data_IF_324686095766
#
_entry.id   IF_324686095766
#
_cell.length_a   1.000
_cell.length_b   1.000
_cell.length_c   1.000
_cell.angle_alpha   90.00
_cell.angle_beta   90.00
_cell.angle_gamma   90.00
#
_symmetry.space_group_name_H-M   'P 1'
#
loop_
_entity.id
_entity.type
_entity.pdbx_description
1 polymer ?
#
# COMPACT_ATOMS: atom_id res chain seq x y z
N UNK A 1 3.31 15.34 34.44
CA UNK A 1 2.77 15.61 33.18
C UNK A 1 3.72 14.90 32.18
N UNK A 2 5.35 15.43 31.83
CA UNK A 2 5.87 14.61 30.57
C UNK A 2 6.31 12.96 30.86
N UNK A 3 6.48 12.89 32.29
CA UNK A 3 6.77 11.31 32.37
C UNK A 3 5.47 10.32 32.17
N UNK A 4 4.05 10.82 32.31
CA UNK A 4 2.99 10.36 32.07
C UNK A 4 2.39 10.18 30.85
N UNK A 5 2.93 10.98 29.90
CA UNK A 5 2.87 10.77 28.36
C UNK A 5 3.87 10.04 27.50
N UNK A 6 5.01 9.79 27.93
CA UNK A 6 6.27 8.99 27.72
C UNK A 6 5.49 7.19 28.02
N UNK A 7 4.49 7.13 29.49
CA UNK A 7 4.30 5.98 29.81
C UNK A 7 3.09 5.64 28.93
N UNK A 8 2.29 6.36 28.36
CA UNK A 8 0.92 6.16 27.29
C UNK A 8 1.72 5.66 26.11
N UNK A 9 2.94 6.02 25.48
CA UNK A 9 3.14 5.56 24.33
C UNK A 9 3.87 4.04 24.49
N UNK A 10 4.26 3.87 25.81
CA UNK A 10 4.75 2.66 26.19
C UNK A 10 4.15 1.12 26.59
N UNK A 11 2.66 1.71 26.94
CA UNK A 11 1.90 1.35 27.31
C UNK A 11 0.51 0.64 25.97
N UNK A 12 1.46 0.85 24.46
CA UNK A 12 0.50 0.86 23.40
C UNK A 12 1.02 -0.26 22.47
N UNK A 13 2.05 -0.96 23.35
CA UNK A 13 3.31 -2.08 23.07
C UNK A 13 2.10 -3.24 23.53
N UNK A 14 1.29 -4.09 22.32
CA UNK A 14 0.84 -5.15 22.57
C UNK A 14 -0.08 -5.02 22.61
N UNK A 15 -1.30 -4.49 21.76
CA UNK A 15 -3.10 -3.85 21.24
C UNK A 15 -2.47 -3.76 19.74
N UNK A 16 -2.96 -5.17 18.68
CA UNK A 16 -3.61 -4.92 17.27
C UNK A 16 -4.77 -3.95 17.94
N UNK A 17 -4.79 -2.81 17.45
CA UNK A 17 -5.91 -2.12 17.19
C UNK A 17 -6.57 -2.35 15.69
N UNK A 18 -7.59 -3.22 16.01
CA UNK A 18 -8.41 -2.77 14.27
C UNK A 18 -9.28 -1.86 14.12
N UNK A 19 -8.34 -1.21 13.30
CA UNK A 19 -9.15 -0.31 12.28
C UNK A 19 -10.95 -0.53 12.44
N UNK A 20 -11.10 0.83 11.86
CA UNK A 20 -12.62 0.93 12.01
C UNK A 20 -13.61 0.19 10.55
N UNK A 21 -14.48 -0.47 11.60
CA UNK A 21 -14.91 -1.87 10.47
C UNK A 21 -15.85 -1.18 9.06
N UNK A 22 -15.30 0.49 8.78
CA UNK A 22 -15.61 0.98 7.27
C UNK A 22 -14.35 1.00 6.82
N UNK A 23 -14.20 0.73 5.18
CA UNK A 23 -13.54 0.74 4.28
C UNK A 23 -13.16 2.04 4.27
N UNK A 24 -11.80 3.11 4.61
CA UNK A 24 -11.40 4.35 4.37
C UNK A 24 -10.26 4.51 3.19
N UNK A 25 -9.56 3.46 2.67
CA UNK A 25 -9.10 3.29 2.04
C UNK A 25 -9.18 2.45 0.58
N UNK A 26 -8.63 3.04 -0.76
CA UNK A 26 -8.79 2.35 -2.05
C UNK A 26 -7.89 2.08 -2.74
N UNK A 27 -7.24 1.44 -3.49
CA UNK A 27 -6.99 0.95 -4.60
C UNK A 27 -7.02 1.36 -5.77
N UNK A 28 -6.67 2.53 -6.38
CA UNK A 28 -7.20 2.11 -7.54
C UNK A 28 -5.93 2.49 -8.81
N UNK A 29 -5.70 1.01 -10.08
CA UNK A 29 -5.01 1.03 -10.33
C UNK A 29 -5.61 1.22 -12.08
N UNK A 30 -5.06 2.13 -12.99
CA UNK A 30 -5.21 2.62 -13.90
C UNK A 30 -4.13 1.81 -14.95
N UNK A 31 -5.35 0.93 -15.24
CA UNK A 31 -4.53 -0.48 -16.51
C UNK A 31 -4.19 -0.12 -17.53
N UNK A 32 -4.84 0.80 -18.19
CA UNK A 32 -4.50 1.60 -19.53
C UNK A 32 -2.89 2.84 -19.41
N UNK A 33 -2.79 2.90 -18.23
CA UNK A 33 -1.31 3.67 -17.63
C UNK A 33 -0.50 2.72 -17.07
N UNK A 34 -0.40 1.68 -16.32
CA UNK A 34 0.54 0.82 -15.84
C UNK A 34 0.66 1.68 -14.52
N UNK A 35 -0.24 2.05 -13.96
CA UNK A 35 0.15 3.24 -12.36
C UNK A 35 -1.10 2.92 -11.39
N UNK A 36 -0.90 2.91 -10.18
CA UNK A 36 -1.98 2.89 -9.45
C UNK A 36 -1.93 3.63 -8.15
N UNK A 37 -2.61 4.19 -7.93
CA UNK A 37 -3.40 5.12 -7.29
C UNK A 37 -4.20 4.78 -5.88
N UNK A 38 -3.39 5.46 -4.50
CA UNK A 38 -3.85 5.22 -3.56
C UNK A 38 -5.08 6.28 -2.91
N UNK A 39 -6.19 5.96 -2.58
CA UNK A 39 -7.28 6.79 -2.00
C UNK A 39 -7.78 6.41 -0.97
N UNK A 40 -7.21 7.95 0.07
CA UNK A 40 -7.91 7.92 1.61
C UNK A 40 -8.95 8.76 1.65
N UNK A 41 -9.65 8.46 2.82
CA UNK A 41 -10.86 8.85 3.22
C UNK A 41 -10.04 9.65 4.91
N UNK A 42 -10.51 11.12 4.93
CA UNK A 42 -10.42 11.27 6.03
C UNK A 42 -11.49 11.33 7.15
N UNK A 43 -11.12 12.02 8.51
CA UNK A 43 -11.98 11.90 9.44
C UNK A 43 -13.52 13.42 9.05
N UNK A 44 -12.77 13.71 8.13
CA UNK A 44 -13.40 15.32 7.36
C UNK A 44 -14.73 14.99 6.63
N UNK A 45 -14.23 13.63 6.20
CA UNK A 45 -14.99 12.97 4.60
C UNK A 45 -14.75 13.50 3.64
N UNK A 46 -13.27 13.72 3.05
CA UNK A 46 -12.39 14.61 1.82
C UNK A 46 -11.51 13.27 1.88
N UNK A 47 -11.67 13.42 0.33
CA UNK A 47 -10.46 12.43 0.08
C UNK A 47 -9.26 12.41 -0.20
N UNK A 48 -8.28 12.15 -0.32
CA UNK A 48 -7.02 12.11 -0.59
C UNK A 48 -6.21 11.40 -1.42
N UNK A 49 -5.40 11.88 -2.15
CA UNK A 49 -4.43 10.41 -3.49
C UNK A 49 -2.86 10.57 -2.98
N UNK A 50 -2.48 9.42 -3.00
CA UNK A 50 -1.06 8.94 -3.05
C UNK A 50 -1.06 7.94 -4.61
N UNK A 51 0.11 9.16 -5.29
CA UNK A 51 1.15 10.32 -5.37
C UNK A 51 0.09 11.20 -5.37
N UNK A 52 0.36 12.59 -4.67
CA UNK A 52 -0.70 13.76 -4.54
C UNK A 52 -0.94 14.10 -6.15
N UNK A 53 -2.28 14.07 -6.45
CA UNK A 53 -2.43 14.86 -7.48
C UNK A 53 -3.28 16.14 -7.10
N UNK A 54 -3.52 16.19 -6.17
CA UNK A 54 -3.81 17.57 -5.65
C UNK A 54 -5.11 17.17 -4.90
N UNK A 55 -5.89 17.78 -4.44
CA UNK A 55 -7.40 18.26 -3.28
C UNK A 55 -6.89 18.45 -1.95
N UNK A 56 -7.65 18.44 -0.55
CA UNK A 56 -8.39 17.22 -0.88
C UNK A 56 -10.15 17.40 -1.92
N UNK A 57 -10.68 16.51 -2.01
CA UNK A 57 -11.58 16.22 -2.91
C UNK A 57 -12.65 15.83 -2.11
N UNK A 58 -13.92 16.30 -2.46
CA UNK A 58 -15.44 15.75 -1.70
C UNK A 58 -16.43 15.00 -2.02
N UNK A 59 -15.52 14.05 -3.09
CA UNK A 59 -15.87 12.46 -3.57
C UNK A 59 -15.35 11.66 -4.40
N UNK A 60 -15.15 10.06 -4.32
CA UNK A 60 -14.94 9.25 -5.01
C UNK A 60 -14.82 9.59 -6.90
N UNK A 61 -15.99 9.81 -7.42
CA UNK A 61 -15.93 10.61 -8.70
C UNK A 61 -14.75 11.60 -8.62
N UNK A 62 -15.32 12.98 -8.03
CA UNK A 62 -14.46 13.76 -8.38
C UNK A 62 -12.64 13.55 -8.43
N UNK A 63 -12.62 12.70 -7.24
CA UNK A 63 -11.14 12.28 -6.69
C UNK A 63 -10.56 11.55 -8.27
N UNK A 64 -11.30 10.35 -8.82
CA UNK A 64 -10.89 9.56 -10.13
C UNK A 64 -11.06 10.60 -11.19
N UNK A 65 -11.96 11.87 -11.69
CA UNK A 65 -11.62 12.52 -12.67
C UNK A 65 -10.42 13.36 -11.97
N UNK A 66 -10.16 13.75 -11.07
CA UNK A 66 -8.44 14.41 -10.64
C UNK A 66 -7.61 13.76 -11.16
N UNK A 67 -7.48 12.14 -11.06
CA UNK A 67 -6.23 11.26 -11.31
C UNK A 67 -6.72 11.42 -12.92
N UNK A 68 -7.60 11.08 -13.45
CA UNK A 68 -7.97 11.23 -15.19
C UNK A 68 -7.44 12.32 -15.63
N UNK A 69 -7.51 13.51 -15.21
CA UNK A 69 -6.69 14.86 -15.68
C UNK A 69 -5.32 15.03 -15.28
N UNK A 70 -5.02 14.12 -14.08
CA UNK A 70 -3.64 14.52 -13.55
C UNK A 70 -2.68 13.28 -15.03
N UNK A 71 -3.26 12.16 -14.81
CA UNK A 71 -2.65 11.36 -16.42
C UNK A 71 -2.55 12.07 -17.35
N UNK A 72 -3.45 12.48 -17.86
CA UNK A 72 -3.83 13.17 -19.20
C UNK A 72 -3.24 14.58 -19.47
N UNK A 73 -2.55 15.43 -18.48
CA UNK A 73 -1.93 16.14 -18.64
C UNK A 73 -0.57 15.84 -18.37
N UNK A 74 0.31 14.34 -18.74
CA UNK A 74 1.55 13.62 -18.84
C UNK A 74 1.62 12.83 -19.55
N UNK A 75 0.50 13.15 -20.67
CA UNK A 75 0.69 12.27 -22.25
C UNK A 75 1.37 12.59 -23.08
N UNK A 76 2.39 11.98 -23.11
CA UNK A 76 3.39 12.12 -24.18
C UNK A 76 2.64 12.94 -25.47
N UNK A 77 2.49 13.80 -26.74
CA UNK A 77 2.39 13.99 -27.81
C UNK A 77 2.72 13.27 -28.82
N UNK A 78 4.05 12.38 -28.43
CA UNK A 78 4.28 11.31 -29.71
C UNK A 78 3.54 10.23 -29.61
N UNK A 79 2.88 10.04 -28.33
CA UNK A 79 1.57 8.93 -27.90
C UNK A 79 0.49 8.77 -29.02
N UNK A 80 0.33 10.20 -28.89
CA UNK A 80 -1.21 10.97 -29.88
C UNK A 80 -0.08 10.38 -31.64
N UNK A 81 0.98 10.36 -32.00
CA UNK A 81 0.99 10.41 -33.59
C UNK A 81 0.40 9.16 -34.23
N UNK A 82 0.03 9.37 -35.11
CA UNK A 82 -1.67 8.09 -36.08
C UNK A 82 -0.12 7.07 -36.67
N UNK A 83 1.03 7.35 -37.10
CA UNK A 83 2.26 6.64 -37.53
C UNK A 83 2.05 5.62 -36.38
N UNK A 84 2.65 4.59 -36.76
CA UNK A 84 2.78 3.12 -35.95
C UNK A 84 2.12 3.20 -34.25
N UNK A 85 0.85 3.64 -34.06
CA UNK A 85 0.07 4.12 -32.60
C UNK A 85 0.02 2.52 -32.38
N UNK A 86 -0.45 1.78 -33.33
CA UNK A 86 -0.59 0.26 -32.68
C UNK A 86 0.89 -0.51 -32.16
N UNK A 87 2.23 -0.08 -32.62
CA UNK A 87 3.28 -0.68 -31.72
C UNK A 87 3.77 0.47 -30.76
N UNK A 88 3.65 1.35 -31.12
CA UNK A 88 3.37 2.54 -29.74
C UNK A 88 3.21 1.88 -28.57
N UNK A 89 1.49 1.57 -29.05
CA UNK A 89 0.57 1.07 -27.83
C UNK A 89 0.71 -0.17 -27.33
N UNK A 90 1.81 -0.82 -27.94
CA UNK A 90 2.18 -1.93 -27.31
C UNK A 90 3.43 -2.17 -26.74
N UNK A 91 4.40 -1.13 -26.60
CA UNK A 91 5.14 -0.85 -26.18
C UNK A 91 5.25 -0.30 -25.17
N UNK A 92 4.46 1.04 -25.43
CA UNK A 92 5.13 2.01 -24.25
C UNK A 92 3.53 2.80 -23.35
N UNK A 93 3.52 2.87 -22.18
CA UNK A 93 2.29 3.71 -21.52
C UNK A 93 2.10 4.97 -22.50
N UNK A 94 0.58 5.82 -21.96
CA UNK A 94 0.70 6.68 -22.35
C UNK A 94 1.47 8.28 -21.99
N UNK A 95 2.12 7.98 -21.32
CA UNK A 95 3.46 8.98 -21.23
C UNK A 95 4.55 8.73 -21.82
N UNK A 96 4.85 7.90 -22.66
CA UNK A 96 5.67 7.41 -23.54
C UNK A 96 7.19 6.54 -22.39
N UNK A 97 6.14 5.93 -21.32
CA UNK A 97 7.21 5.28 -20.81
C UNK A 97 6.95 3.67 -20.87
N UNK A 98 8.15 3.09 -21.15
CA UNK A 98 8.28 1.54 -21.66
C UNK A 98 7.48 0.34 -20.86
N UNK A 99 6.40 0.05 -21.23
CA UNK A 99 6.10 -0.88 -20.56
C UNK A 99 6.69 -2.54 -20.60
N UNK A 100 7.00 -2.34 -19.15
CA UNK A 100 8.30 -3.24 -18.71
C UNK A 100 7.43 -4.52 -18.53
N UNK A 101 7.52 -5.95 -18.80
CA UNK A 101 7.20 -7.63 -17.97
C UNK A 101 7.21 -7.32 -16.36
N UNK A 102 8.43 -6.54 -15.89
CA UNK A 102 8.55 -6.92 -14.59
C UNK A 102 9.23 -5.45 -14.10
N UNK A 103 8.54 -5.01 -13.02
CA UNK A 103 8.16 -3.37 -12.21
C UNK A 103 10.14 -3.48 -11.68
N UNK A 104 10.24 -2.43 -11.78
CA UNK A 104 11.79 -2.17 -11.42
C UNK A 104 11.75 -2.09 -9.44
N UNK A 105 12.80 -2.57 -8.82
CA UNK A 105 12.36 -2.75 -7.38
C UNK A 105 12.41 -1.15 -7.26
N UNK A 106 13.14 -0.03 -7.47
CA UNK A 106 12.50 1.48 -7.35
C UNK A 106 10.95 2.00 -7.61
N UNK A 107 10.64 1.54 -8.97
CA UNK A 107 9.34 1.72 -8.54
C UNK A 107 8.57 0.74 -8.07
N UNK A 108 8.59 -0.62 -7.87
CA UNK A 108 7.72 -1.09 -6.29
C UNK A 108 7.91 -0.44 -5.24
N UNK A 109 9.28 -0.34 -4.92
CA UNK A 109 9.47 0.05 -3.70
C UNK A 109 8.79 1.91 -3.46
N UNK A 110 8.87 2.57 -4.61
CA UNK A 110 7.92 3.81 -4.29
C UNK A 110 6.03 3.80 -4.47
N UNK A 111 5.47 2.82 -5.14
CA UNK A 111 4.31 2.06 -4.91
C UNK A 111 3.85 1.67 -3.50
N UNK A 112 4.80 1.17 -2.98
CA UNK A 112 4.76 0.37 -1.75
C UNK A 112 4.95 1.59 -0.71
N UNK A 113 5.34 2.45 -0.79
CA UNK A 113 5.68 3.84 -0.01
C UNK A 113 4.72 4.53 0.02
N UNK A 114 4.22 4.49 -1.08
CA UNK A 114 3.00 5.64 -1.22
C UNK A 114 1.55 4.77 -0.59
N UNK A 115 1.26 3.45 -0.28
CA UNK A 115 -0.04 2.47 0.10
C UNK A 115 1.05 3.02 1.90
N UNK A 116 1.91 2.83 1.96
CA UNK A 116 2.28 2.41 3.51
C UNK A 116 2.31 4.01 3.89
N UNK A 117 2.45 5.16 3.40
CA UNK A 117 2.37 6.99 3.78
C UNK A 117 0.72 7.20 3.86
N UNK A 118 -0.32 6.22 2.93
CA UNK A 118 -1.43 6.27 3.30
C UNK A 118 -2.32 5.67 4.66
N UNK A 119 -1.51 5.02 4.84
CA UNK A 119 -1.62 4.24 6.41
C UNK A 119 -1.42 4.29 7.16
N UNK A 120 -0.26 5.25 7.36
CA UNK A 120 0.46 5.82 8.41
C UNK A 120 -0.44 7.51 8.27
N UNK A 121 -0.78 7.86 7.49
CA UNK A 121 -2.05 9.26 7.69
C UNK A 121 -2.77 9.01 7.89
N UNK A 122 -3.91 7.68 7.69
CA UNK A 122 -4.81 7.34 8.26
C UNK A 122 -4.99 6.96 10.03
N UNK A 123 -3.70 6.32 10.45
CA UNK A 123 -3.12 6.20 11.82
C UNK A 123 -3.61 7.23 12.61
N UNK A 124 -2.23 8.23 12.24
CA UNK A 124 -2.36 9.62 12.77
C UNK A 124 -3.56 9.97 13.37
N UNK A 125 -4.85 10.20 11.62
CA UNK A 125 -6.35 10.56 12.24
C UNK A 125 -6.69 9.81 13.04
N UNK A 126 -7.03 8.33 12.70
CA UNK A 126 -7.72 7.50 13.76
C UNK A 126 -7.23 7.23 15.17
N UNK A 127 -6.19 8.64 15.76
CA UNK A 127 -5.49 7.90 16.59
C UNK A 127 -5.63 9.88 17.77
N UNK A 128 -5.73 10.56 16.41
CA UNK A 128 -5.84 12.16 16.92
C UNK A 128 -4.63 12.76 16.92
N UNK A 129 -3.37 11.78 16.38
CA UNK A 129 -1.97 12.27 16.22
C UNK A 129 -1.98 13.53 15.44
N UNK A 130 -2.08 14.76 15.51
CA UNK A 130 -1.39 15.70 15.28
C UNK A 130 -0.06 16.35 15.66
N UNK A 131 0.23 17.22 14.52
CA UNK A 131 1.35 18.20 14.29
C UNK A 131 2.81 17.40 15.13
N UNK A 132 2.94 17.48 16.03
CA UNK A 132 4.77 17.12 16.53
C UNK A 132 4.33 15.81 17.55
N UNK A 133 3.35 15.12 17.43
CA UNK A 133 2.91 13.92 17.68
C UNK A 133 2.38 12.66 16.63
N UNK A 134 2.60 13.76 15.45
CA UNK A 134 2.22 12.83 14.52
C UNK A 134 3.35 11.57 13.63
N UNK A 135 3.47 10.32 13.08
CA UNK A 135 4.23 9.76 12.99
C UNK A 135 4.41 10.02 11.15
N UNK A 136 5.72 10.35 11.01
CA UNK A 136 5.89 10.90 9.84
C UNK A 136 6.76 9.49 9.01
N UNK A 137 6.29 8.72 7.62
CA UNK A 137 7.04 7.34 7.54
C UNK A 137 8.57 7.74 6.82
N UNK A 138 9.07 7.29 7.38
CA UNK A 138 10.65 7.39 6.93
C UNK A 138 11.17 6.01 5.99
N UNK A 139 10.64 5.11 6.25
CA UNK A 139 11.14 4.02 4.92
C UNK A 139 10.13 2.84 5.19
N UNK A 140 10.15 2.19 4.25
CA UNK A 140 9.21 0.61 4.02
C UNK A 140 10.82 -0.07 4.26
N UNK A 141 10.74 -1.26 5.31
CA UNK A 141 11.99 -1.85 5.16
C UNK A 141 11.54 -3.47 4.74
N UNK A 142 9.97 -4.34 4.95
CA UNK A 142 9.96 -5.04 4.33
C UNK A 142 8.10 -5.08 3.30
N UNK A 143 8.10 -6.04 2.86
CA UNK A 143 6.75 -6.01 2.31
C UNK A 143 6.74 -7.87 1.76
N UNK A 144 5.50 -8.19 2.15
CA UNK A 144 4.96 -9.84 1.49
C UNK A 144 3.99 -9.80 1.19
N UNK A 145 3.32 -10.60 0.32
CA UNK A 145 2.50 -10.56 -0.26
C UNK A 145 1.94 -12.11 0.24
N UNK A 146 0.56 -12.38 0.95
CA UNK A 146 0.34 -13.62 1.31
C UNK A 146 -0.98 -13.84 0.48
N UNK A 147 -1.49 -14.80 -0.04
CA UNK A 147 -2.88 -15.67 -0.20
C UNK A 147 -3.44 -16.50 0.75
N UNK A 148 -4.48 -16.57 1.44
CA UNK A 148 -4.57 -17.08 2.89
C UNK A 148 -5.98 -17.15 2.11
N UNK A 149 -6.58 -18.25 2.80
CA UNK A 149 -8.63 -18.52 2.06
C UNK A 149 -8.71 -17.25 0.79
N UNK A 150 -8.11 -17.71 -0.31
CA UNK A 150 -8.67 -17.19 -0.96
C UNK A 150 -8.80 -15.37 -1.00
N UNK A 151 -8.35 -15.13 -0.13
CA UNK A 151 -7.97 -13.45 0.52
C UNK A 151 -6.60 -13.15 0.23
N UNK A 152 -6.39 -11.78 -0.74
CA UNK A 152 -5.15 -11.16 -0.70
C UNK A 152 -4.84 -10.13 0.59
N UNK A 153 -3.56 -10.39 1.01
CA UNK A 153 -2.67 -9.65 2.28
C UNK A 153 -1.87 -9.01 1.92
N UNK A 154 -1.30 -8.04 2.45
CA UNK A 154 -0.13 -7.68 2.34
C UNK A 154 0.76 -7.39 3.67
N UNK A 155 1.73 -8.23 4.25
CA UNK A 155 2.37 -7.63 5.46
C UNK A 155 3.68 -6.67 5.51
N UNK A 156 3.88 -5.38 6.22
CA UNK A 156 4.83 -4.47 5.54
C UNK A 156 4.90 -4.23 7.35
N UNK A 157 6.20 -3.95 7.17
CA UNK A 157 7.00 -2.85 8.12
C UNK A 157 7.79 -2.03 7.55
N UNK A 158 7.55 -1.09 8.25
CA UNK A 158 8.11 0.44 7.95
C UNK A 158 9.02 0.90 9.35
N UNK A 159 9.08 1.81 9.26
CA UNK A 159 10.04 2.73 9.90
C UNK A 159 9.13 4.46 10.50
N UNK A 160 8.50 4.82 11.36
CA UNK A 160 8.33 6.34 11.33
C UNK A 160 9.30 7.23 11.95
N UNK A 161 8.74 8.47 12.25
CA UNK A 161 10.04 8.62 13.75
C UNK A 161 8.48 10.00 14.02
N UNK A 162 9.28 10.67 14.54
CA UNK A 162 7.69 11.95 14.93
C UNK A 162 7.55 13.09 14.86
N UNK A 163 7.21 13.52 14.15
CA UNK A 163 7.32 15.11 13.66
C UNK A 163 8.19 15.58 14.20
N UNK A 164 7.38 15.97 15.45
CA UNK A 164 8.33 17.04 16.87
C UNK A 164 9.02 16.52 17.29
N UNK A 165 9.52 15.78 16.99
CA UNK A 165 11.08 15.07 17.72
C UNK A 165 12.50 16.34 16.93
N UNK A 166 13.10 17.07 17.62
CA UNK A 166 13.91 17.75 17.39
C UNK A 166 15.58 16.95 16.37
N UNK A 167 15.94 17.53 15.92
CA UNK A 167 17.29 16.80 15.23
C UNK A 167 18.98 16.01 16.73
N UNK A 168 18.57 16.55 17.83
CA UNK A 168 19.10 16.21 18.75
C UNK A 168 18.54 15.10 19.76
N UNK A 169 17.19 14.95 19.20
CA UNK A 169 16.63 13.58 20.71
C UNK A 169 16.66 12.75 19.83
N UNK A 170 17.53 12.00 20.23
CA UNK A 170 17.21 10.39 19.46
C UNK A 170 15.85 9.58 20.02
N UNK A 171 15.08 10.37 19.28
CA UNK A 171 13.50 9.66 18.62
C UNK A 171 14.19 8.65 17.98
N UNK A 172 13.94 7.42 18.75
CA UNK A 172 14.02 6.00 18.07
C UNK A 172 13.17 6.00 17.30
N UNK A 173 13.84 5.55 16.25
CA UNK A 173 12.68 4.92 14.81
C UNK A 173 11.91 4.08 15.31
N UNK A 174 10.80 4.51 15.44
CA UNK A 174 9.36 3.53 15.76
C UNK A 174 9.26 2.35 14.93
N UNK A 175 9.41 1.08 14.98
CA UNK A 175 9.13 0.32 14.09
C UNK A 175 7.63 -0.35 14.04
N UNK A 176 6.89 -0.29 12.63
CA UNK A 176 5.58 -0.55 12.65
C UNK A 176 5.58 -1.91 11.72
N UNK A 177 4.31 -2.72 12.54
CA UNK A 177 3.55 -3.66 11.18
C UNK A 177 2.47 -3.63 11.48
N UNK A 178 1.94 -3.33 9.26
CA UNK A 178 0.73 -3.79 9.48
C UNK A 178 0.15 -4.13 8.66
N UNK A 179 -1.05 -5.54 8.75
CA UNK A 179 -1.68 -6.22 7.50
C UNK A 179 -2.50 -5.77 6.76
N UNK A 180 -2.64 -5.47 5.74
CA UNK A 180 -3.57 -4.77 5.03
C UNK A 180 -4.50 -6.32 3.79
N UNK A 181 -5.64 -5.96 3.90
CA UNK A 181 -6.78 -7.25 3.60
C UNK A 181 -7.22 -6.41 2.01
N UNK A 182 -7.42 -6.96 0.80
CA UNK A 182 -8.27 -6.82 0.14
C UNK A 182 -8.79 -7.16 -0.15
N UNK A 183 -10.31 -6.10 -0.05
CA UNK A 183 -11.79 -6.64 -0.01
C UNK A 183 -12.19 -6.12 -1.62
N UNK A 184 -12.45 -7.47 -2.59
CA UNK A 184 -13.66 -7.21 -3.19
C UNK A 184 -13.24 -6.57 -4.44
N UNK A 185 -14.40 -6.75 -5.50
CA UNK A 185 -14.09 -6.36 -6.30
C UNK A 185 -14.49 -5.15 -7.30
N UNK A 186 -14.10 -4.29 -7.87
CA UNK A 186 -14.54 -2.91 -8.91
C UNK A 186 -13.50 -2.52 -9.31
N UNK A 187 -13.76 -1.16 -9.99
CA UNK A 187 -12.68 -0.42 -10.77
C UNK A 187 -11.35 0.26 -9.78
N UNK A 188 -12.16 0.47 -8.04
CA UNK A 188 -11.34 0.98 -7.31
C UNK A 188 -11.40 -0.54 -6.04
N UNK A 189 -10.18 -1.20 -5.44
CA UNK A 189 -10.43 -2.54 -4.65
C UNK A 189 -10.24 -1.98 -3.66
N UNK A 190 -11.19 -1.69 -1.95
CA UNK A 190 -11.17 -1.70 -1.08
C UNK A 190 -9.96 -2.15 -0.34
N UNK A 191 -8.75 -1.50 0.59
CA UNK A 191 -8.32 -1.57 1.47
C UNK A 191 -8.41 -1.57 2.74
N UNK A 192 -8.50 -3.12 3.36
CA UNK A 192 -8.71 -2.48 5.10
C UNK A 192 -7.41 -3.26 5.94
N UNK A 193 -6.89 -2.28 6.97
CA UNK A 193 -5.95 -2.36 7.50
C UNK A 193 -6.18 -2.97 9.05
N UNK A 194 -6.00 -4.66 9.14
CA UNK A 194 -6.41 -5.63 9.50
C UNK A 194 -5.73 -5.12 11.42
N UNK A 195 -4.53 -5.49 11.17
CA UNK A 195 -3.40 -5.22 12.40
C UNK A 195 -2.52 -3.63 11.95
N UNK A 196 -2.41 -2.53 12.45
CA UNK A 196 -1.43 -2.10 12.59
C UNK A 196 -1.31 -1.38 14.02
N UNK A 197 0.28 -2.16 14.20
CA UNK A 197 0.43 -1.78 15.60
C UNK A 197 2.49 -1.53 15.65
N UNK A 198 3.08 -0.62 16.59
CA UNK A 198 4.25 -0.82 16.82
C UNK A 198 4.67 -2.05 17.00
N UNK A 199 5.88 -2.61 16.80
CA UNK A 199 6.65 -3.86 17.24
C UNK A 199 7.80 -3.39 17.62
N UNK A 200 8.61 -4.55 18.85
CA UNK A 200 9.48 -4.64 19.34
C UNK A 200 10.49 -4.91 18.21
N UNK A 201 12.11 -4.49 17.70
CA UNK A 201 12.91 -5.29 16.90
C UNK A 201 12.90 -6.94 17.23
N UNK A 202 12.86 -7.27 18.43
CA UNK A 202 12.80 -8.54 19.09
C UNK A 202 11.69 -9.09 19.56
N UNK A 203 10.53 -8.77 18.63
CA UNK A 203 9.14 -9.17 18.35
C UNK A 203 9.41 -10.05 17.38
N UNK A 204 9.39 -11.34 16.91
CA UNK A 204 8.90 -12.31 16.03
C UNK A 204 7.77 -13.61 16.02
N UNK A 205 6.35 -12.85 15.90
CA UNK A 205 5.17 -13.71 15.89
C UNK A 205 5.68 -14.41 14.61
N UNK A 206 4.73 -15.75 15.01
CA UNK A 206 5.02 -16.89 14.22
C UNK A 206 4.42 -16.44 12.59
N UNK A 207 4.69 -16.05 11.27
CA UNK A 207 4.17 -16.12 10.54
C UNK A 207 4.32 -17.18 9.30
N UNK A 208 3.52 -18.06 9.19
CA UNK A 208 4.50 -19.11 7.94
C UNK A 208 4.37 -18.54 6.66
N UNK A 209 3.50 -17.82 6.28
CA UNK A 209 3.39 -17.05 4.70
C UNK A 209 5.07 -16.17 4.33
N UNK A 210 5.16 -15.07 5.37
CA UNK A 210 6.72 -13.96 5.71
C UNK A 210 7.58 -15.34 5.44
N UNK A 211 7.76 -16.34 6.70
CA UNK A 211 8.95 -17.51 6.43
C UNK A 211 9.02 -18.07 5.24
N UNK A 212 8.46 -18.82 4.93
CA UNK A 212 8.22 -19.61 3.64
C UNK A 212 9.02 -18.63 1.86
N UNK A 213 8.59 -17.20 2.38
CA UNK A 213 9.20 -16.81 1.07
C UNK A 213 10.44 -16.09 1.55
N UNK A 214 10.74 -16.47 2.76
CA UNK A 214 12.47 -16.27 2.82
C UNK A 214 12.83 -14.82 3.73
N UNK A 215 11.72 -13.84 3.87
CA UNK A 215 11.95 -12.75 4.58
C UNK A 215 12.06 -13.10 5.99
N UNK A 216 13.63 -13.00 6.33
CA UNK A 216 13.93 -13.46 7.64
C UNK A 216 13.96 -12.22 8.38
N UNK A 217 13.56 -10.63 7.68
CA UNK A 217 13.94 -9.44 8.66
C UNK A 217 12.18 -8.86 9.09
N UNK A 218 11.04 -9.31 8.10
CA UNK A 218 9.96 -9.36 8.56
C UNK A 218 9.67 -9.78 10.26
N UNK A 219 9.25 -8.93 10.73
CA UNK A 219 8.93 -8.65 12.02
C UNK A 219 7.56 -8.67 12.23
N UNK A 220 6.71 -9.21 13.12
CA UNK A 220 5.74 -9.50 13.01
C UNK A 220 5.30 -9.36 15.14
N UNK A 221 3.96 -8.84 15.35
CA UNK A 221 3.79 -8.22 16.66
C UNK A 221 3.48 -9.64 17.43
N UNK A 222 4.36 -10.37 19.03
CA UNK A 222 4.28 -11.33 19.66
C UNK A 222 2.94 -11.90 19.78
N UNK A 223 1.85 -11.35 20.12
CA UNK A 223 0.42 -12.07 19.94
C UNK A 223 -0.10 -12.68 18.80
N UNK A 224 -0.07 -13.92 18.06
CA UNK A 224 -0.68 -14.27 16.81
C UNK A 224 -2.47 -13.66 16.53
N UNK A 225 -2.97 -13.30 17.76
CA UNK A 225 -4.22 -12.95 17.47
C UNK A 225 -4.16 -11.53 17.04
N UNK A 226 -3.50 -10.89 16.86
CA UNK A 226 -3.19 -9.24 16.32
C UNK A 226 -4.00 -9.53 14.86
N UNK A 227 -3.11 -10.45 13.43
CA UNK A 227 -3.29 -10.47 12.03
C UNK A 227 -4.10 -11.74 11.80
N UNK A 228 -4.25 -11.78 10.91
CA UNK A 228 -5.57 -12.99 9.61
C UNK A 228 -4.46 -13.31 9.00
N UNK A 229 -3.70 -13.16 8.42
CA UNK A 229 -2.77 -14.44 7.47
C UNK A 229 -1.90 -14.87 8.02
N UNK A 230 -1.36 -16.10 7.41
CA UNK A 230 0.33 -15.90 7.80
C UNK A 230 -0.07 -17.65 8.76
N UNK A 231 -1.33 -17.86 9.44
CA UNK A 231 -1.62 -18.87 10.29
C UNK A 231 -1.23 -20.32 9.45
N UNK A 232 -1.78 -20.36 8.40
CA UNK A 232 -1.60 -21.55 7.49
C UNK A 232 -0.62 -22.03 6.91
N UNK A 233 0.35 -23.15 7.65
CA UNK A 233 1.42 -23.62 7.03
C UNK A 233 1.05 -24.34 5.86
N UNK A 234 0.11 -23.82 5.32
CA UNK A 234 -0.41 -24.29 3.69
C UNK A 234 0.96 -23.92 2.55
N UNK A 235 1.48 -24.95 2.12
CA UNK A 235 2.57 -24.70 0.43
C UNK A 235 1.42 -24.17 -0.23
N UNK A 236 1.67 -22.87 -1.00
CA UNK A 236 1.06 -22.48 -2.25
C UNK A 236 0.72 -23.44 -3.03
N UNK A 237 -0.47 -24.01 -3.58
CA UNK A 237 -0.69 -24.81 -4.44
C UNK A 237 0.11 -24.00 -5.98
N UNK A 238 0.87 -24.95 -6.12
CA UNK A 238 2.02 -24.64 -7.10
C UNK A 238 1.50 -23.71 -8.25
N UNK A 239 1.85 -22.64 -8.31
CA UNK A 239 1.63 -21.83 -9.80
C UNK A 239 1.40 -20.23 -9.13
N UNK A 240 1.02 -19.70 -7.80
CA UNK A 240 0.99 -18.56 -8.07
C UNK A 240 2.05 -18.20 -7.21
N UNK A 241 3.58 -17.66 -7.88
CA UNK A 241 4.38 -16.91 -7.19
C UNK A 241 3.22 -15.27 -7.59
N UNK A 242 3.27 -14.62 -6.39
CA UNK A 242 3.00 -13.73 -5.91
C UNK A 242 3.51 -12.39 -6.52
N UNK A 243 5.04 -12.62 -7.29
CA UNK A 243 5.48 -11.79 -8.11
C UNK A 243 4.44 -11.74 -9.38
N UNK A 244 3.58 -10.26 -8.92
CA UNK A 244 2.91 -10.11 -10.25
C UNK A 244 3.00 -10.68 -11.94
N UNK A 245 2.59 -11.76 -11.35
CA UNK A 245 1.58 -12.39 -12.98
C UNK A 245 -0.06 -12.22 -12.52
N UNK A 246 0.20 -11.06 -12.70
CA UNK A 246 -1.30 -10.85 -12.75
C UNK A 246 -0.97 -10.45 -14.39
N UNK A 247 -1.46 -11.95 -15.15
CA UNK A 247 -1.42 -12.39 -16.66
C UNK A 247 -1.90 -10.94 -17.19
N UNK A 248 -1.40 -10.00 -17.72
CA UNK A 248 -2.51 -9.71 -18.99
C UNK A 248 -2.28 -11.04 -20.05
N UNK A 249 -3.91 -11.06 -19.65
CA UNK A 249 -5.05 -12.06 -20.56
C UNK A 249 -4.51 -10.66 -21.80
N UNK A 250 -3.61 -10.43 -22.97
CA UNK A 250 -3.69 -10.61 -24.41
C UNK A 250 -5.75 -11.52 -24.41
N UNK A 251 -6.61 -11.01 -24.81
CA UNK A 251 -7.68 -10.87 -25.00
C UNK A 251 -6.73 -11.39 -26.90
N UNK A 252 -6.85 -13.36 -26.87
CA UNK A 252 -6.45 -13.12 -28.38
C UNK A 252 -7.34 -12.84 -29.32
N UNK A 253 -7.77 -11.98 -29.92
CA UNK A 253 -8.57 -11.72 -30.90
C UNK A 253 -8.08 -12.76 -32.27
N UNK A 254 -9.31 -13.77 -31.88
CA UNK A 254 -9.33 -14.65 -33.01
C UNK A 254 -9.75 -13.85 -34.42
N UNK A 255 -8.61 -13.30 -34.76
CA UNK A 255 -8.91 -13.07 -36.27
C UNK A 255 -9.16 -13.88 -37.11
N UNK A 256 -10.47 -14.32 -36.65
CA UNK A 256 -11.21 -15.48 -37.69
C UNK A 256 -11.72 -14.87 -38.58
N UNK A 257 -11.02 -14.05 -40.16
CA UNK A 257 -11.29 -13.60 -40.95
C UNK A 257 -11.47 -15.00 -42.09
N UNK A 258 -12.39 -15.45 -42.41
CA UNK A 258 -12.82 -15.90 -43.30
C UNK A 258 -14.15 -15.13 -44.04
#
# INVERSE_FOLDING_TARGET
MQAEALAQVSQLSGRCHTSSPEPCLWEHLRRDWGRRFYIRLDVEGCFHTYPDVGGPFKSLPETTEAIDRYLEARRDPKMCEKQDKGIRGHLYWPDGTVKRRTMSEKTEKSEMRQLVQALVDKYNEDHNLFEDLAHELKDVLHYQSIIENLNLYYHFNFKTKIKGAGPNELSMDNLFFVEVKFIGKGKLIELQANCFCAVNPDDNGPCFGCTKHGDVGMKHPSSSVGYTAGHLNVGLPFGFIAKWKRDYEDEEDDDKYV
#
